data_IF_297086717566
#
_entry.id   IF_297086717566
#
_cell.length_a   1.000
_cell.length_b   1.000
_cell.length_c   1.000
_cell.angle_alpha   90.00
_cell.angle_beta   90.00
_cell.angle_gamma   90.00
#
_symmetry.space_group_name_H-M   'P 1'
#
loop_
_entity.id
_entity.type
_entity.pdbx_description
1 polymer ?
#
# COMPACT_ATOMS: atom_id res chain seq x y z
N UNK A 1 -2.33 -8.96 -18.01
CA UNK A 1 -2.24 -8.69 -16.76
C UNK A 1 -3.63 -8.61 -15.84
N UNK A 2 -3.48 -9.33 -14.85
CA UNK A 2 -4.74 -9.86 -13.87
C UNK A 2 -5.33 -8.71 -13.11
N UNK A 3 -4.16 -7.69 -12.80
CA UNK A 3 -4.53 -6.61 -11.87
C UNK A 3 -3.55 -5.09 -12.50
N UNK A 4 -4.05 -4.23 -12.17
CA UNK A 4 -3.13 -2.82 -12.75
C UNK A 4 -3.11 -2.24 -11.14
N UNK A 5 -2.38 -1.38 -11.01
CA UNK A 5 -1.50 -0.68 -10.08
C UNK A 5 -1.72 1.00 -10.65
N UNK A 6 -2.05 1.75 -9.72
CA UNK A 6 -1.52 3.39 -10.18
C UNK A 6 -1.80 3.74 -8.88
N UNK A 7 -1.28 5.21 -8.98
CA UNK A 7 -1.42 6.14 -8.01
C UNK A 7 -0.84 6.01 -6.60
N UNK A 8 0.74 5.04 -7.02
CA UNK A 8 1.09 4.78 -5.86
C UNK A 8 1.88 6.20 -4.91
N UNK A 9 1.37 6.11 -3.60
CA UNK A 9 1.57 7.41 -2.85
C UNK A 9 2.20 6.67 -1.86
N UNK A 10 3.29 7.55 -0.77
CA UNK A 10 4.09 7.35 -0.39
C UNK A 10 4.00 8.80 1.27
N UNK A 11 4.04 8.27 2.38
CA UNK A 11 4.19 8.96 3.20
C UNK A 11 5.13 8.64 4.67
N UNK A 12 6.01 9.87 4.96
CA UNK A 12 7.03 9.23 6.08
C UNK A 12 5.41 9.26 7.20
N UNK A 13 5.37 8.79 8.16
CA UNK A 13 4.69 8.87 8.89
C UNK A 13 5.57 9.88 10.67
N UNK A 14 6.66 8.68 10.47
CA UNK A 14 7.70 9.36 11.46
C UNK A 14 9.27 8.74 11.32
N UNK A 15 9.85 9.91 11.79
CA UNK A 15 11.42 9.32 11.80
C UNK A 15 11.79 9.30 13.53
N UNK A 16 12.68 8.15 13.58
CA UNK A 16 13.26 8.00 14.88
C UNK A 16 14.79 8.04 14.26
N UNK A 17 15.85 9.14 14.78
CA UNK A 17 16.48 9.40 14.17
C UNK A 17 18.04 8.80 15.42
N UNK A 18 17.29 8.03 17.05
CA UNK A 18 17.77 7.33 17.24
C UNK A 18 18.42 6.27 17.53
N UNK A 19 17.65 5.35 16.61
CA UNK A 19 17.39 3.98 16.13
C UNK A 19 17.31 3.73 14.61
N UNK A 20 17.74 4.88 13.41
CA UNK A 20 17.54 5.23 12.67
C UNK A 20 16.50 4.30 11.70
N UNK A 21 15.69 4.46 11.97
CA UNK A 21 13.96 3.87 12.06
C UNK A 21 13.09 4.75 11.10
N UNK A 22 12.41 4.53 9.67
CA UNK A 22 11.49 5.69 9.57
C UNK A 22 10.05 4.26 9.45
N UNK A 23 8.97 5.42 10.07
CA UNK A 23 7.74 4.21 9.70
C UNK A 23 6.74 5.00 8.32
N UNK A 24 6.07 4.55 7.56
CA UNK A 24 5.55 5.13 6.45
C UNK A 24 4.51 4.44 6.22
N UNK A 25 3.85 5.22 5.60
CA UNK A 25 2.53 4.40 4.95
C UNK A 25 2.60 4.31 3.71
N UNK A 26 2.14 3.47 2.97
CA UNK A 26 1.95 3.34 1.55
C UNK A 26 0.81 3.14 0.78
N UNK A 27 -0.07 3.60 -0.08
CA UNK A 27 -1.37 3.30 -1.00
C UNK A 27 -1.06 3.32 -2.19
N UNK A 28 -1.73 2.46 -2.56
CA UNK A 28 -1.94 2.23 -4.10
C UNK A 28 -3.73 1.64 -4.60
N UNK A 29 -3.77 2.85 -6.09
CA UNK A 29 -4.66 2.52 -6.26
C UNK A 29 -4.98 0.43 -7.60
N UNK A 30 -5.56 -0.33 -7.01
CA UNK A 30 -5.97 -1.50 -7.35
C UNK A 30 -7.02 -1.74 -8.08
N UNK A 31 -6.83 -2.04 -9.77
CA UNK A 31 -7.73 -2.22 -10.81
C UNK A 31 -7.41 -3.90 -10.94
N UNK A 32 -8.74 -4.59 -10.35
CA UNK A 32 -8.63 -6.51 -10.70
C UNK A 32 -9.31 -6.26 -11.93
N UNK A 33 -8.57 -7.23 -12.59
CA UNK A 33 -9.24 -7.39 -14.14
C UNK A 33 -9.16 -9.02 -14.44
N UNK A 34 -9.33 -10.04 -13.25
CA UNK A 34 -9.49 -11.12 -13.20
C UNK A 34 -10.94 -11.39 -13.42
N UNK A 35 -11.51 -11.85 -14.54
CA UNK A 35 -12.28 -12.45 -14.89
C UNK A 35 -12.07 -14.17 -15.06
N UNK A 36 -12.59 -14.60 -13.54
CA UNK A 36 -12.86 -16.25 -13.79
C UNK A 36 -13.89 -16.36 -12.55
N UNK A 37 -14.70 -17.48 -13.17
CA UNK A 37 -15.90 -17.80 -11.79
C UNK A 37 -15.66 -18.12 -10.75
N UNK A 38 -14.44 -18.19 -10.71
CA UNK A 38 -13.58 -18.80 -9.60
C UNK A 38 -12.48 -17.93 -8.75
N UNK A 39 -12.48 -17.07 -9.25
CA UNK A 39 -11.59 -15.89 -8.82
C UNK A 39 -11.79 -15.39 -7.48
N UNK A 40 -11.31 -15.66 -6.50
CA UNK A 40 -11.20 -14.91 -5.49
C UNK A 40 -10.91 -13.88 -5.55
N UNK A 41 -11.13 -12.94 -5.69
CA UNK A 41 -11.51 -11.21 -5.59
C UNK A 41 -10.71 -10.35 -4.03
N UNK A 42 -9.85 -11.66 -3.51
CA UNK A 42 -7.96 -11.39 -2.77
C UNK A 42 -7.09 -11.00 -3.57
N UNK A 43 -7.23 -9.63 -3.58
CA UNK A 43 -5.76 -9.06 -4.81
C UNK A 43 -4.68 -9.03 -3.67
N UNK A 44 -3.61 -9.53 -3.71
CA UNK A 44 -2.14 -8.62 -2.95
C UNK A 44 -1.49 -8.68 -4.05
N UNK A 45 -0.55 -7.71 -4.07
CA UNK A 45 -0.02 -6.90 -4.32
C UNK A 45 1.62 -6.54 -4.05
N UNK A 46 2.74 -7.08 -4.63
CA UNK A 46 4.31 -6.46 -3.94
C UNK A 46 4.66 -5.37 -4.46
N UNK A 47 4.66 -4.01 -3.73
CA UNK A 47 5.82 -3.02 -4.11
C UNK A 47 6.83 -2.84 -3.50
N UNK A 48 7.93 -2.68 -4.10
CA UNK A 48 9.58 -2.67 -3.56
C UNK A 48 9.89 -0.89 -4.08
N UNK A 49 10.37 -0.94 -2.60
CA UNK A 49 10.95 0.37 -1.97
C UNK A 49 12.34 0.18 -2.25
N UNK A 50 12.75 0.90 -2.95
CA UNK A 50 14.71 1.16 -2.50
C UNK A 50 15.19 2.25 -1.94
N UNK A 51 16.06 2.18 -0.96
CA UNK A 51 16.86 3.54 -0.21
C UNK A 51 17.14 4.15 -1.62
N UNK A 52 17.52 5.75 -1.12
CA UNK A 52 18.62 6.54 -2.27
C UNK A 52 19.14 6.28 -3.05
N UNK A 53 20.38 5.38 -2.03
CA UNK A 53 21.48 4.70 -2.02
C UNK A 53 21.70 3.25 -3.37
N UNK A 54 20.31 2.95 -3.48
CA UNK A 54 19.93 1.84 -4.13
C UNK A 54 19.74 0.32 -3.84
N UNK A 55 21.05 -0.02 -2.53
CA UNK A 55 20.89 -0.57 -1.57
C UNK A 55 20.16 -1.81 -1.18
N UNK A 56 19.35 -1.05 -0.21
CA UNK A 56 18.73 -1.64 0.91
C UNK A 56 16.86 -1.54 -0.27
N UNK A 57 16.57 -3.05 -0.64
CA UNK A 57 15.46 -3.37 -0.69
C UNK A 57 14.22 -3.17 0.32
N UNK A 58 12.99 -2.65 0.11
CA UNK A 58 12.06 -3.18 0.80
C UNK A 58 11.08 -3.61 0.12
N UNK A 59 10.33 -4.79 0.16
CA UNK A 59 9.02 -5.08 0.24
C UNK A 59 7.60 -4.67 0.93
N UNK A 60 7.26 -4.06 0.12
CA UNK A 60 5.45 -3.98 0.92
C UNK A 60 4.92 -4.51 -0.03
N UNK A 61 3.36 -5.31 0.63
CA UNK A 61 2.45 -6.28 0.51
C UNK A 61 1.03 -5.18 0.57
N UNK A 62 0.70 -4.67 -0.60
CA UNK A 62 -0.53 -4.30 0.08
C UNK A 62 -1.43 -5.72 -0.65
N UNK A 63 -2.44 -5.93 0.42
CA UNK A 63 -3.82 -7.13 0.59
C UNK A 63 -5.02 -6.51 0.91
N UNK A 64 -5.93 -6.95 -0.04
CA UNK A 64 -7.84 -6.80 0.25
C UNK A 64 -8.32 -7.54 -1.15
N UNK A 65 -9.61 -7.06 -0.43
CA UNK A 65 -10.58 -7.72 -1.39
C UNK A 65 -10.56 -6.34 -2.76
N UNK A 66 -10.82 -7.02 -3.80
CA UNK A 66 -10.57 -5.76 -5.47
C UNK A 66 -12.12 -6.38 -6.14
N UNK A 67 -13.15 -5.98 -6.17
CA UNK A 67 -14.12 -7.21 -7.11
C UNK A 67 -13.70 -6.60 -8.54
N UNK A 68 -14.17 -7.47 -9.20
CA UNK A 68 -13.96 -7.70 -10.55
C UNK A 68 -14.50 -6.29 -11.42
N UNK A 69 -13.60 -5.81 -12.23
CA UNK A 69 -13.34 -4.43 -12.94
C UNK A 69 -13.46 -3.61 -11.92
N UNK A 70 -13.47 -3.39 -10.77
CA UNK A 70 -13.36 -2.29 -10.16
C UNK A 70 -11.95 -2.01 -9.38
N UNK A 71 -12.22 -0.61 -9.35
CA UNK A 71 -10.69 -0.40 -8.62
C UNK A 71 -11.12 0.40 -7.30
N UNK A 72 -9.43 -0.04 -6.25
CA UNK A 72 -10.04 -0.10 -4.46
C UNK A 72 -8.62 0.42 -4.41
N UNK A 73 -8.30 1.67 -3.73
CA UNK A 73 -7.06 1.75 -2.82
C UNK A 73 -6.89 1.19 -1.69
N UNK A 74 -5.79 0.29 -2.13
CA UNK A 74 -5.25 -0.66 -1.11
C UNK A 74 -4.48 0.31 -0.37
N UNK A 75 -4.05 0.23 0.88
CA UNK A 75 -3.17 0.52 2.34
C UNK A 75 -2.52 -0.46 3.40
N UNK A 76 -1.44 -0.50 3.18
CA UNK A 76 -0.30 -1.15 4.07
C UNK A 76 0.53 -0.26 4.85
N UNK A 77 0.77 -1.04 6.50
CA UNK A 77 0.94 -0.26 7.47
C UNK A 77 2.29 -1.37 8.00
N UNK A 78 3.46 -0.73 7.82
CA UNK A 78 4.43 -1.58 8.84
C UNK A 78 5.16 -1.68 10.21
N UNK A 79 4.01 -0.72 10.98
CA UNK A 79 3.96 -0.62 12.12
C UNK A 79 2.58 -0.96 12.68
N UNK A 80 2.71 -0.78 14.35
CA UNK A 80 1.36 -0.90 14.90
C UNK A 80 0.50 0.52 15.47
N UNK A 81 0.14 1.45 14.81
CA UNK A 81 -0.17 2.14 15.45
C UNK A 81 -1.60 2.67 16.54
N UNK A 82 -1.45 3.43 16.89
CA UNK A 82 -2.43 4.11 17.49
C UNK A 82 -3.66 5.14 16.56
N UNK A 83 -4.78 5.08 17.27
CA UNK A 83 -6.29 4.91 16.12
C UNK A 83 -6.06 6.31 15.54
N UNK A 84 -5.49 7.36 16.00
CA UNK A 84 -5.40 8.94 15.46
C UNK A 84 -4.23 8.86 14.31
N UNK A 85 -3.06 7.87 14.71
CA UNK A 85 -2.07 7.89 13.24
C UNK A 85 -2.41 6.97 12.35
N UNK A 86 -3.34 5.73 12.89
CA UNK A 86 -4.27 5.44 11.34
C UNK A 86 -5.36 6.25 11.08
N UNK A 87 -5.88 7.13 11.39
CA UNK A 87 -7.09 8.15 10.69
C UNK A 87 -6.13 9.20 9.97
N UNK A 88 -5.00 9.53 9.97
CA UNK A 88 -3.93 10.02 8.96
C UNK A 88 -3.93 9.11 8.36
N UNK A 89 -3.64 8.10 8.14
CA UNK A 89 -3.34 7.02 7.19
C UNK A 89 -4.08 6.74 6.66
N UNK A 90 -5.34 6.85 6.90
CA UNK A 90 -6.66 6.86 5.94
C UNK A 90 -7.24 7.97 5.13
N UNK A 91 -6.60 9.14 5.84
CA UNK A 91 -7.17 10.37 4.96
C UNK A 91 -6.02 11.25 4.06
N UNK A 92 -5.01 10.71 4.61
CA UNK A 92 -3.98 11.95 3.94
C UNK A 92 -3.77 11.52 2.39
N UNK A 93 -4.69 10.49 1.52
CA UNK A 93 -4.57 10.41 0.11
C UNK A 93 -6.03 10.55 -0.17
N UNK A 94 -6.25 12.05 -0.93
CA UNK A 94 -7.57 12.07 -1.10
C UNK A 94 -8.12 11.16 -2.38
N UNK A 95 -8.99 10.22 -1.73
CA UNK A 95 -9.80 9.27 -2.44
C UNK A 95 -10.86 9.71 -3.11
N UNK A 96 -10.80 10.34 -5.02
CA UNK A 96 -12.00 10.83 -5.28
C UNK A 96 -13.13 9.94 -5.30
#
# INVERSE_FOLDING_TARGET
MSVKVDNIATKVLKVNLEDNEVSFAIKADITNFKDSEYSDEDVTVEIQGVDADGFEIISIYLSGKVLFNTTKTLTDREDYQDKDEFDQVVRWQYTN
#
